data_IF_207827769924
#
_entry.id   IF_207827769924
#
_cell.length_a   1.000
_cell.length_b   1.000
_cell.length_c   1.000
_cell.angle_alpha   90.00
_cell.angle_beta   90.00
_cell.angle_gamma   90.00
#
_symmetry.space_group_name_H-M   'P 1'
#
loop_
_entity.id
_entity.type
_entity.pdbx_description
1 polymer ?
#
# COMPACT_ATOMS: atom_id res chain seq x y z
N UNK A 1 8.83 -1.44 14.96
CA UNK A 1 8.18 -1.69 13.95
C UNK A 1 8.64 -1.29 12.49
N UNK A 2 8.90 -2.29 11.79
CA UNK A 2 9.32 -1.99 10.19
C UNK A 2 8.12 -1.41 9.78
N UNK A 3 8.25 0.11 9.67
CA UNK A 3 6.86 0.76 8.73
C UNK A 3 7.12 0.14 7.50
N UNK A 4 7.89 -1.10 7.10
CA UNK A 4 7.77 -1.47 5.40
C UNK A 4 6.95 -2.76 5.59
N UNK A 5 6.62 -3.47 6.96
CA UNK A 5 5.57 -4.25 7.07
C UNK A 5 4.40 -4.35 6.90
N UNK A 6 4.22 -2.88 7.29
CA UNK A 6 2.66 -2.43 7.59
C UNK A 6 1.75 -1.70 6.43
N UNK A 7 2.71 -1.75 5.32
CA UNK A 7 2.33 -0.99 3.92
C UNK A 7 1.84 -1.94 3.40
N UNK A 8 0.54 -1.97 2.83
CA UNK A 8 -0.09 -2.91 1.95
C UNK A 8 -0.13 -2.38 0.60
N UNK A 9 -0.09 -3.30 -0.05
CA UNK A 9 0.83 -3.41 -1.58
C UNK A 9 -0.79 -3.50 -2.59
N UNK A 10 -1.57 -3.05 -3.68
CA UNK A 10 -2.36 -3.43 -4.34
C UNK A 10 -1.89 -3.30 -5.63
N UNK A 11 -2.23 -4.32 -6.32
CA UNK A 11 -1.66 -4.74 -7.98
C UNK A 11 -2.66 -4.11 -8.58
N UNK A 12 -2.27 -3.71 -9.94
CA UNK A 12 -3.40 -2.94 -10.96
C UNK A 12 -4.48 -2.15 -10.80
N UNK A 13 -3.98 -1.11 -9.26
CA UNK A 13 -5.13 -0.06 -9.08
C UNK A 13 -4.87 1.25 -9.28
N UNK A 14 -5.35 2.37 -9.17
CA UNK A 14 -6.67 2.20 -9.67
C UNK A 14 -6.28 2.16 -11.22
N UNK A 15 -5.32 1.97 -11.58
CA UNK A 15 -5.40 1.68 -13.08
C UNK A 15 -4.18 0.26 -13.37
N UNK A 16 -4.45 -0.31 -14.24
CA UNK A 16 -3.88 -1.82 -14.93
C UNK A 16 -2.02 -0.72 -15.45
N UNK A 17 -1.40 -1.81 -14.24
CA UNK A 17 0.56 -1.78 -14.20
C UNK A 17 0.41 -1.06 -13.21
N UNK A 18 -0.04 -0.27 -12.41
CA UNK A 18 0.48 0.38 -10.87
C UNK A 18 0.06 -0.88 -9.69
N UNK A 19 1.39 -0.51 -9.17
CA UNK A 19 1.30 -1.20 -7.42
C UNK A 19 1.04 -0.11 -6.83
N UNK A 20 -0.21 0.34 -6.39
CA UNK A 20 -0.86 1.25 -5.67
C UNK A 20 -0.39 0.59 -3.65
N UNK A 21 0.54 1.82 -2.79
CA UNK A 21 0.79 1.67 -1.79
C UNK A 21 0.15 2.29 -0.88
N UNK A 22 -0.87 1.83 -0.46
CA UNK A 22 -1.84 1.88 1.12
C UNK A 22 -1.39 2.40 2.19
N UNK A 23 -1.11 3.30 2.60
CA UNK A 23 -0.61 4.04 3.80
C UNK A 23 -1.29 4.34 5.06
N UNK A 24 -3.06 3.62 4.54
CA UNK A 24 -3.98 4.19 5.81
C UNK A 24 -4.20 3.28 7.05
N UNK A 25 -2.74 1.93 6.64
CA UNK A 25 -2.33 1.14 7.71
C UNK A 25 -1.67 1.75 8.68
N UNK A 26 -1.08 2.75 8.66
CA UNK A 26 -0.09 3.99 9.42
C UNK A 26 -0.85 5.05 10.04
N UNK A 27 -2.62 5.14 9.25
CA UNK A 27 -3.31 6.55 9.98
C UNK A 27 -3.95 5.98 11.06
N UNK A 28 -3.63 5.84 12.78
CA UNK A 28 -4.30 5.67 14.07
C UNK A 28 -5.24 6.81 13.91
#
# INVERSE_FOLDING_TARGET
MDLKETIRSIKDWPIKGVIFRDLTTLMQ
#
